data_IF_292169924473
#
_entry.id   IF_292169924473
#
_cell.length_a   1.000
_cell.length_b   1.000
_cell.length_c   1.000
_cell.angle_alpha   90.00
_cell.angle_beta   90.00
_cell.angle_gamma   90.00
#
_symmetry.space_group_name_H-M   'P 1'
#
loop_
_entity.id
_entity.type
_entity.pdbx_description
1 polymer ?
#
# COMPACT_ATOMS: atom_id res chain seq x y z
N UNK A 1 2.32 -14.62 -20.92
CA UNK A 1 1.51 -13.03 -21.38
C UNK A 1 1.77 -12.10 -20.56
N UNK A 2 2.43 -10.96 -20.61
CA UNK A 2 2.94 -10.39 -19.50
C UNK A 2 1.77 -9.73 -19.50
N UNK A 3 1.48 -9.42 -17.84
CA UNK A 3 0.33 -8.36 -17.34
C UNK A 3 0.39 -6.81 -17.94
N UNK A 4 -0.40 -6.33 -17.94
CA UNK A 4 -0.30 -4.55 -18.25
C UNK A 4 -0.18 -4.12 -16.64
N UNK A 5 0.37 -2.79 -17.07
CA UNK A 5 1.04 -1.96 -15.84
C UNK A 5 0.21 -1.72 -15.04
N UNK A 6 -1.03 -1.47 -15.39
CA UNK A 6 -2.04 -1.17 -14.54
C UNK A 6 -2.74 -2.38 -13.63
N UNK A 7 -2.59 -3.90 -14.04
CA UNK A 7 -3.17 -5.02 -13.17
C UNK A 7 -1.89 -5.30 -12.47
N UNK A 8 -0.32 -5.06 -12.95
CA UNK A 8 0.88 -5.33 -12.08
C UNK A 8 0.73 -4.20 -10.90
N UNK A 9 -0.35 -2.73 -11.12
CA UNK A 9 -0.18 -2.02 -9.81
C UNK A 9 -1.53 -2.35 -8.86
N UNK A 10 -2.27 -2.92 -9.38
CA UNK A 10 -3.27 -3.44 -8.53
C UNK A 10 -3.17 -4.18 -7.95
N UNK A 11 -2.35 -5.54 -8.63
CA UNK A 11 -2.20 -6.49 -7.57
C UNK A 11 -0.62 -6.06 -6.50
N UNK A 12 0.20 -4.79 -6.89
CA UNK A 12 1.20 -4.14 -6.14
C UNK A 12 0.26 -3.22 -4.67
N UNK A 13 -0.72 -2.98 -5.27
CA UNK A 13 -1.95 -2.07 -3.94
C UNK A 13 -2.41 -3.30 -2.86
N UNK A 14 -2.72 -4.36 -3.62
CA UNK A 14 -3.03 -5.22 -2.99
C UNK A 14 -2.12 -5.62 -1.81
N UNK A 15 -0.65 -5.92 -2.47
CA UNK A 15 0.19 -6.37 -1.74
C UNK A 15 0.85 -5.23 -0.54
N UNK A 16 0.73 -4.86 -1.17
CA UNK A 16 1.34 -3.19 0.15
C UNK A 16 -0.04 -3.21 0.87
N UNK A 17 -1.07 -3.50 0.60
CA UNK A 17 -1.92 -3.91 1.78
C UNK A 17 -2.11 -4.50 2.86
N UNK A 18 -1.14 -5.91 2.52
CA UNK A 18 -1.36 -6.70 3.02
C UNK A 18 -1.35 -7.73 2.82
N UNK A 19 -1.58 -8.33 1.11
CA UNK A 19 -2.12 -9.78 1.02
C UNK A 19 -0.78 -10.31 0.56
N UNK A 20 -0.69 -11.50 1.62
CA UNK A 20 0.75 -11.89 1.68
C UNK A 20 0.85 -13.30 0.52
N UNK A 21 -0.36 -13.53 -0.11
CA UNK A 21 -0.67 -14.41 -0.97
C UNK A 21 0.07 -14.03 -2.17
N UNK A 22 0.84 -12.47 -2.17
CA UNK A 22 1.28 -12.03 -3.67
C UNK A 22 2.98 -12.03 -3.26
N UNK A 23 3.74 -12.03 -4.48
CA UNK A 23 5.12 -12.32 -4.61
C UNK A 23 5.42 -11.26 -5.14
N UNK A 24 6.18 -10.20 -4.05
CA UNK A 24 6.38 -8.79 -4.38
C UNK A 24 7.53 -8.95 -5.51
N UNK A 25 8.28 -10.05 -5.60
CA UNK A 25 9.12 -9.74 -6.90
C UNK A 25 8.73 -10.07 -7.78
N UNK A 26 7.86 -10.43 -8.25
CA UNK A 26 6.97 -10.47 -9.53
C UNK A 26 6.22 -8.70 -10.46
N UNK A 27 6.05 -8.01 -9.20
CA UNK A 27 6.05 -6.69 -9.19
C UNK A 27 6.51 -5.87 -8.93
N UNK A 28 7.57 -5.50 -8.24
CA UNK A 28 8.63 -4.65 -8.29
C UNK A 28 10.04 -5.18 -8.43
N UNK A 29 10.76 -4.15 -8.69
CA UNK A 29 12.18 -4.04 -9.04
C UNK A 29 12.84 -4.82 -7.69
N UNK A 30 14.36 -5.18 -7.78
CA UNK A 30 15.05 -5.37 -6.42
C UNK A 30 15.10 -4.24 -5.57
N UNK A 31 15.81 -2.80 -6.58
CA UNK A 31 16.06 -1.44 -6.09
C UNK A 31 14.64 -0.73 -6.36
N UNK A 32 13.86 -1.36 -5.97
CA UNK A 32 12.43 -0.10 -6.02
C UNK A 32 12.76 0.76 -4.90
N UNK A 33 12.26 2.24 -4.90
CA UNK A 33 12.05 3.37 -4.02
C UNK A 33 10.33 3.63 -4.08
N UNK A 34 9.93 3.74 -2.67
CA UNK A 34 9.00 4.38 -2.52
C UNK A 34 8.13 4.69 -1.09
N UNK A 35 7.64 5.85 -1.60
CA UNK A 35 7.02 6.80 -0.63
C UNK A 35 4.99 7.13 -0.55
N UNK A 36 5.00 7.08 0.85
CA UNK A 36 3.64 7.02 1.31
C UNK A 36 4.26 8.05 2.59
N UNK A 37 2.88 8.66 3.15
CA UNK A 37 3.51 9.57 4.38
C UNK A 37 3.50 9.04 5.54
N UNK A 38 3.41 7.69 5.69
CA UNK A 38 4.15 6.83 6.63
C UNK A 38 5.68 6.34 6.66
N UNK A 39 6.28 6.12 5.59
CA UNK A 39 7.16 5.59 5.05
C UNK A 39 7.87 5.80 4.08
N UNK A 40 8.94 5.91 3.45
CA UNK A 40 9.72 5.97 2.59
C UNK A 40 10.59 4.16 2.64
N UNK A 41 10.30 3.80 1.50
CA UNK A 41 11.17 2.70 1.64
C UNK A 41 12.33 2.63 0.01
N UNK A 42 13.21 1.83 0.61
CA UNK A 42 14.26 1.86 -0.27
C UNK A 42 14.63 0.16 -0.23
N UNK A 43 14.33 -0.25 -1.64
CA UNK A 43 14.96 -1.77 -2.13
C UNK A 43 13.18 -2.52 -1.81
N UNK A 44 13.55 -4.07 -1.77
CA UNK A 44 12.75 -4.83 -2.15
C UNK A 44 12.51 -5.93 -0.55
N UNK A 45 13.27 -5.53 0.02
CA UNK A 45 13.55 -6.02 1.77
C UNK A 45 12.67 -4.96 2.44
N UNK A 46 13.21 -3.41 2.25
CA UNK A 46 12.25 -2.85 3.14
C UNK A 46 10.52 -2.76 2.73
N UNK A 47 10.37 -2.94 1.89
CA UNK A 47 8.92 -2.70 1.20
C UNK A 47 8.03 -3.98 1.56
N UNK A 48 8.61 -5.44 1.74
CA UNK A 48 8.40 -6.40 2.05
C UNK A 48 8.15 -6.47 3.96
N UNK A 49 9.31 -5.66 4.66
CA UNK A 49 8.86 -5.64 5.78
C UNK A 49 7.57 -4.83 6.21
N UNK A 50 7.22 -3.40 5.47
CA UNK A 50 6.16 -2.54 5.76
C UNK A 50 5.33 -3.31 5.51
N UNK A 51 4.99 -3.96 4.34
CA UNK A 51 3.98 -4.91 4.07
C UNK A 51 3.60 -5.95 4.94
N UNK A 52 4.45 -6.09 5.65
CA UNK A 52 4.20 -7.28 6.86
C UNK A 52 3.59 -6.57 8.03
N UNK A 53 3.75 -5.60 8.51
CA UNK A 53 3.81 -4.74 10.03
C UNK A 53 2.24 -3.94 9.18
N UNK A 54 1.95 -4.15 7.84
CA UNK A 54 0.44 -3.53 7.23
C UNK A 54 -0.52 -4.88 7.85
N UNK A 55 -0.11 -6.26 7.15
CA UNK A 55 -0.97 -7.21 7.88
C UNK A 55 -1.27 -7.73 9.17
N UNK A 56 -0.36 -7.14 9.58
CA UNK A 56 -0.71 -7.59 11.10
C UNK A 56 -1.27 -6.49 11.49
N UNK A 57 -1.28 -5.06 11.30
CA UNK A 57 -2.17 -4.09 11.67
C UNK A 57 -3.32 -4.17 11.37
N UNK A 58 -3.97 -5.25 10.47
CA UNK A 58 -5.24 -4.87 9.52
C UNK A 58 -6.06 -6.15 9.40
N UNK A 59 -7.10 -6.61 9.45
CA UNK A 59 -7.70 -7.60 9.09
C UNK A 59 -8.88 -6.97 8.70
N UNK A 60 -9.51 -8.05 7.71
CA UNK A 60 -10.67 -7.62 6.65
C UNK A 60 -10.71 -7.15 5.63
N UNK A 61 -9.50 -6.52 5.03
CA UNK A 61 -8.66 -5.82 4.39
C UNK A 61 -9.69 -6.24 3.17
N UNK A 62 -10.42 -4.69 2.42
CA UNK A 62 -11.31 -4.80 1.18
C UNK A 62 -10.74 -3.72 0.59
N UNK A 63 -10.37 -3.77 -0.39
CA UNK A 63 -9.59 -2.56 -2.04
C UNK A 63 -10.73 -2.63 -3.07
N UNK A 64 -11.10 -1.05 -3.35
CA UNK A 64 -11.89 -0.75 -4.21
C UNK A 64 -11.19 0.13 -5.20
N UNK A 65 -11.08 0.08 -6.30
CA UNK A 65 -10.51 0.75 -7.47
C UNK A 65 -11.37 1.55 -7.86
N UNK A 66 -11.69 2.83 -7.60
CA UNK A 66 -11.87 4.19 -8.38
C UNK A 66 -11.76 4.35 -9.87
N UNK A 67 -10.54 4.39 -10.30
CA UNK A 67 -9.73 4.84 -11.42
C UNK A 67 -8.39 3.97 -11.37
N UNK A 68 -8.42 3.33 -12.26
CA UNK A 68 -7.09 2.22 -13.03
C UNK A 68 -6.64 2.65 -14.00
N UNK A 69 -5.72 3.11 -14.25
CA UNK A 69 -4.94 3.58 -15.95
C UNK A 69 -3.74 3.71 -16.39
N UNK A 70 -3.38 3.76 -17.44
CA UNK A 70 -1.82 3.55 -17.60
C UNK A 70 -1.49 4.28 -18.65
N UNK A 71 -0.24 5.30 -18.61
CA UNK A 71 0.27 6.00 -19.70
C UNK A 71 1.64 5.91 -19.93
N UNK A 72 2.34 5.67 -21.06
CA UNK A 72 3.50 5.25 -21.06
C UNK A 72 3.96 4.35 -20.47
N UNK A 73 5.28 4.53 -19.59
CA UNK A 73 5.95 3.75 -18.66
C UNK A 73 4.95 3.98 -17.24
N UNK A 74 4.10 4.66 -17.02
CA UNK A 74 3.52 4.88 -15.78
C UNK A 74 2.04 4.05 -15.60
N UNK A 75 1.95 4.23 -14.21
CA UNK A 75 0.13 4.09 -14.06
C UNK A 75 -0.52 4.42 -12.44
N UNK A 76 -1.72 4.51 -12.74
CA UNK A 76 -2.45 5.50 -11.78
C UNK A 76 -3.65 4.92 -11.02
N UNK A 77 -3.77 4.83 -9.79
CA UNK A 77 -4.81 4.45 -9.13
C UNK A 77 -5.25 4.91 -8.21
N UNK A 78 -6.89 5.47 -8.41
CA UNK A 78 -7.34 5.60 -7.48
C UNK A 78 -8.03 4.66 -6.38
N UNK A 79 -7.79 4.51 -5.39
CA UNK A 79 -8.51 3.49 -4.69
C UNK A 79 -8.98 3.57 -3.04
N UNK A 80 -10.06 3.14 -2.58
CA UNK A 80 -10.74 2.99 -1.51
C UNK A 80 -10.44 1.84 -0.42
N UNK A 81 -9.52 1.57 0.40
CA UNK A 81 -9.48 0.51 1.07
C UNK A 81 -10.17 0.76 2.48
N UNK A 82 -10.75 -0.31 2.89
CA UNK A 82 -11.79 0.14 4.14
C UNK A 82 -10.96 -1.55 5.18
N UNK A 83 -10.87 -1.75 6.00
CA UNK A 83 -10.17 -2.83 6.90
C UNK A 83 -10.51 -2.58 8.64
N UNK A 84 -10.13 -2.84 9.48
CA UNK A 84 -10.36 -3.76 10.77
C UNK A 84 -9.31 -3.43 11.56
N UNK A 85 -8.80 -2.72 11.84
CA UNK A 85 -7.55 -2.19 12.88
C UNK A 85 -7.99 -3.00 13.99
N UNK A 86 -7.07 -4.09 13.99
CA UNK A 86 -7.15 -5.93 14.48
C UNK A 86 -5.72 -6.03 15.21
N UNK A 87 -4.65 -5.40 14.97
CA UNK A 87 -3.58 -5.22 15.59
C UNK A 87 -2.79 -4.02 15.63
N UNK A 88 -1.60 -3.86 16.06
CA UNK A 88 -1.06 -2.58 16.34
C UNK A 88 -0.57 -2.37 15.12
N UNK A 89 -0.69 -0.42 14.72
CA UNK A 89 -0.36 -0.07 13.41
C UNK A 89 1.43 0.71 14.15
N UNK A 90 2.06 0.30 13.54
CA UNK A 90 3.56 0.80 13.96
C UNK A 90 3.50 2.46 12.83
N UNK A 91 3.92 3.30 13.74
CA UNK A 91 3.69 4.39 12.63
C UNK A 91 5.32 4.96 12.85
N UNK A 92 5.94 4.71 13.72
CA UNK A 92 7.69 5.05 13.76
C UNK A 92 7.95 3.99 14.89
N UNK A 93 9.38 4.37 15.09
CA UNK A 93 10.08 3.61 16.16
C UNK A 93 9.46 3.77 17.60
N UNK A 94 9.12 4.64 17.65
CA UNK A 94 8.83 5.02 19.38
C UNK A 94 6.93 5.55 19.19
N UNK A 95 6.00 4.97 18.29
CA UNK A 95 4.70 5.69 18.40
C UNK A 95 4.18 4.13 17.68
N UNK A 96 3.04 3.50 18.41
CA UNK A 96 2.55 2.22 18.39
C UNK A 96 0.95 2.92 18.40
N UNK A 97 0.24 2.39 17.80
CA UNK A 97 -1.33 2.17 18.06
C UNK A 97 -1.70 1.13 17.77
N UNK A 98 -2.10 0.56 19.24
CA UNK A 98 -2.55 -0.84 20.00
C UNK A 98 -4.25 -0.52 19.15
N UNK A 99 -3.92 -2.13 18.88
CA UNK A 99 -5.67 -2.84 17.92
C UNK A 99 -6.64 -2.03 18.78
N UNK A 100 -7.96 -1.04 18.09
CA UNK A 100 -9.36 -0.81 18.41
C UNK A 100 -10.28 -1.80 18.48
N UNK A 101 -9.99 -2.61 17.04
CA UNK A 101 -10.91 -3.19 16.63
C UNK A 101 -11.94 -2.38 15.67
N UNK A 102 -11.57 -0.91 15.48
CA UNK A 102 -12.95 0.03 14.60
C UNK A 102 -12.17 -0.46 13.40
N UNK A 103 -13.45 -0.15 12.78
CA UNK A 103 -13.07 -0.17 11.21
C UNK A 103 -12.93 1.36 10.62
N UNK A 104 -11.95 1.25 9.34
CA UNK A 104 -11.07 2.31 8.90
C UNK A 104 -11.79 2.39 7.43
N UNK A 105 -11.50 3.35 6.71
CA UNK A 105 -12.13 3.87 5.32
C UNK A 105 -10.55 4.74 5.03
N UNK A 106 -10.39 4.77 4.24
CA UNK A 106 -8.97 5.16 3.78
C UNK A 106 -8.94 5.27 2.11
N UNK A 107 -9.39 6.77 1.70
CA UNK A 107 -9.34 6.60 0.37
C UNK A 107 -8.01 7.28 -0.27
N UNK A 108 -7.24 6.92 -1.62
CA UNK A 108 -6.21 7.15 -1.90
C UNK A 108 -5.32 6.96 -3.10
N UNK A 109 -4.50 7.76 -3.58
CA UNK A 109 -3.95 7.69 -4.86
C UNK A 109 -2.63 6.93 -4.80
N UNK A 110 -2.63 5.81 -6.14
CA UNK A 110 -1.20 5.61 -6.24
C UNK A 110 -0.71 5.78 -7.55
N UNK A 111 0.56 6.54 -7.80
CA UNK A 111 1.77 6.94 -9.12
C UNK A 111 2.60 5.54 -9.16
N UNK A 112 2.66 5.12 -10.08
CA UNK A 112 4.28 3.98 -10.28
C UNK A 112 4.88 4.05 -11.36
N UNK A 113 5.92 4.37 -11.52
CA UNK A 113 6.97 4.05 -12.72
C UNK A 113 7.62 2.73 -12.41
N UNK A 114 7.48 2.69 -14.22
CA UNK A 114 7.72 0.78 -14.08
C UNK A 114 9.37 1.11 -15.25
N UNK A 115 9.82 -0.39 -15.05
CA UNK A 115 11.27 -0.51 -15.81
C UNK A 115 10.97 -1.94 -15.94
N UNK A 116 11.29 -2.41 -17.45
CA UNK A 116 10.80 -3.63 -17.91
C UNK A 116 9.73 -4.64 -17.21
N UNK A 117 8.59 -3.95 -17.06
CA UNK A 117 7.26 -4.38 -16.90
C UNK A 117 6.96 -4.46 -15.28
N UNK A 118 7.84 -4.34 -14.71
CA UNK A 118 7.99 -4.26 -12.95
C UNK A 118 8.19 -2.73 -12.53
N UNK A 119 7.42 -1.88 -11.28
CA UNK A 119 7.38 -1.10 -10.57
C UNK A 119 8.71 -0.38 -10.40
N UNK A 120 9.44 0.30 -10.59
CA UNK A 120 10.74 0.67 -10.18
C UNK A 120 10.57 2.29 -9.17
N UNK A 121 9.45 2.59 -9.14
CA UNK A 121 9.18 3.74 -8.33
C UNK A 121 7.81 4.24 -7.91
N UNK A 122 7.66 4.65 -6.83
CA UNK A 122 6.04 4.95 -6.61
C UNK A 122 6.05 5.69 -5.44
N UNK A 123 4.47 6.62 -5.79
CA UNK A 123 4.29 7.47 -4.81
C UNK A 123 2.57 6.89 -4.45
N UNK A 124 2.77 7.23 -2.90
CA UNK A 124 1.47 6.95 -2.63
C UNK A 124 0.79 8.32 -1.62
N UNK A 125 -0.22 8.47 -2.34
CA UNK A 125 -0.96 9.83 -0.98
C UNK A 125 -2.59 9.56 -0.46
N UNK A 126 -2.22 9.64 0.95
CA UNK A 126 -3.71 9.68 1.31
C UNK A 126 -3.50 10.35 2.76
N UNK A 127 -5.03 10.64 3.72
CA UNK A 127 -4.97 11.25 4.32
C UNK A 127 -4.72 10.99 5.38
N UNK A 128 -3.54 11.14 5.95
CA UNK A 128 -2.92 10.16 7.15
C UNK A 128 -3.35 10.50 8.15
N UNK A 129 -3.76 12.03 8.93
CA UNK A 129 -4.44 12.94 9.91
C UNK A 129 -5.75 11.82 9.77
N UNK A 130 -6.50 11.67 8.82
CA UNK A 130 -8.30 11.42 8.77
C UNK A 130 -8.12 9.63 9.52
N UNK A 131 -6.89 9.20 8.92
CA UNK A 131 -6.68 7.93 9.20
C UNK A 131 -6.72 7.72 10.80
N UNK A 132 -5.85 8.41 11.39
CA UNK A 132 -5.39 8.18 13.04
C UNK A 132 -6.72 9.19 13.67
N UNK A 133 -7.39 9.70 13.61
CA UNK A 133 -8.71 10.00 13.80
C UNK A 133 -9.67 9.18 14.03
N UNK A 134 -9.99 8.17 12.54
CA UNK A 134 -10.39 6.80 12.66
C UNK A 134 -10.61 6.00 13.34
N UNK A 135 -8.97 6.31 13.97
CA UNK A 135 -8.39 4.90 14.61
C UNK A 135 -8.69 5.44 16.21
N UNK A 136 -8.45 6.51 16.78
CA UNK A 136 -8.96 7.32 17.81
C UNK A 136 -9.69 7.74 18.41
N UNK A 137 -10.53 7.60 17.44
CA UNK A 137 -11.84 8.01 17.65
C UNK A 137 -12.15 9.39 18.06
N UNK A 138 -11.40 10.24 17.42
CA UNK A 138 -11.71 11.53 17.31
C UNK A 138 -12.04 12.32 16.63
#
# INVERSE_FOLDING_TARGET
>A
MSSSRKEVLSDAIRAEAGDASIDLKTLFTDDVVGWSPYAAVSGLAALADLSALREEAYSNVVITFRGLDEVGNKAFAEWLVEADHTGPLVLSEDSVLEATGRHVQLPGVTVADFREGKIRSYRTYFDDISLIEQIVGA
#
